data_IF_483555469851
#
_entry.id   IF_483555469851
#
_cell.length_a   1.000
_cell.length_b   1.000
_cell.length_c   1.000
_cell.angle_alpha   90.00
_cell.angle_beta   90.00
_cell.angle_gamma   90.00
#
_symmetry.space_group_name_H-M   'P 1'
#
loop_
_entity.id
_entity.type
_entity.pdbx_description
1 polymer ?
#
# COMPACT_ATOMS: atom_id res chain seq x y z
N UNK A 1 4.62 -8.94 16.16
CA UNK A 1 3.59 -9.76 15.60
C UNK A 1 2.26 -8.96 14.89
N UNK A 2 2.43 -8.95 13.71
CA UNK A 2 1.47 -7.82 12.80
C UNK A 2 1.23 -9.21 11.82
N UNK A 3 -0.92 -8.70 11.29
CA UNK A 3 -1.52 -9.13 10.14
C UNK A 3 -1.59 -8.22 9.11
N UNK A 4 -1.18 -6.81 9.23
CA UNK A 4 -0.96 -6.44 8.09
C UNK A 4 0.16 -6.13 7.34
N UNK A 5 1.39 -6.36 7.83
CA UNK A 5 2.72 -5.99 7.43
C UNK A 5 2.81 -7.52 5.97
N UNK A 6 3.05 -7.24 4.78
CA UNK A 6 2.79 -7.87 4.10
C UNK A 6 3.69 -7.78 2.53
N UNK A 7 3.81 -5.95 2.48
CA UNK A 7 4.63 -6.18 1.58
C UNK A 7 5.97 -5.26 1.89
N UNK A 8 6.76 -5.15 1.13
CA UNK A 8 8.23 -4.45 1.37
C UNK A 8 8.14 -2.76 2.22
N UNK A 9 7.57 -2.02 1.68
CA UNK A 9 6.80 -0.85 2.25
C UNK A 9 6.52 -0.94 3.74
N UNK A 10 5.74 -1.99 4.18
CA UNK A 10 5.12 -2.46 4.94
C UNK A 10 6.37 -2.20 6.60
N UNK A 11 7.60 -3.61 5.86
CA UNK A 11 8.37 -3.78 6.55
C UNK A 11 9.23 -2.43 6.83
N UNK A 12 9.43 -1.77 5.63
CA UNK A 12 10.18 -0.75 5.73
C UNK A 12 9.90 0.16 6.55
N UNK A 13 8.72 0.79 6.29
CA UNK A 13 8.23 1.71 7.50
C UNK A 13 8.01 1.61 8.91
N UNK A 14 7.67 -0.08 9.73
CA UNK A 14 7.86 -1.02 10.74
C UNK A 14 9.43 -0.89 11.20
N UNK A 15 10.24 -0.76 10.42
CA UNK A 15 11.60 -0.61 11.29
C UNK A 15 11.97 0.61 11.36
N UNK A 16 11.96 1.48 9.72
CA UNK A 16 11.90 3.22 9.58
C UNK A 16 11.24 3.67 11.33
N UNK A 17 10.63 3.14 11.77
CA UNK A 17 9.56 3.52 13.24
C UNK A 17 10.29 3.23 14.63
N UNK A 18 11.33 2.42 14.08
CA UNK A 18 12.71 1.70 15.05
C UNK A 18 11.73 0.35 15.72
N UNK A 19 11.16 -0.47 14.89
CA UNK A 19 10.49 -2.10 15.81
C UNK A 19 12.15 -2.80 15.12
N UNK A 20 12.60 -3.53 15.74
CA UNK A 20 13.59 -4.80 15.80
C UNK A 20 13.39 -5.97 14.75
N UNK A 21 12.36 -6.30 15.28
CA UNK A 21 12.01 -7.31 14.97
C UNK A 21 10.42 -7.98 14.28
N UNK A 22 9.96 -8.40 13.24
CA UNK A 22 8.50 -8.34 13.12
C UNK A 22 8.25 -9.85 12.57
N UNK A 23 7.15 -10.18 12.78
CA UNK A 23 6.45 -11.75 12.93
C UNK A 23 5.51 -11.21 11.85
N UNK A 24 5.20 -11.15 10.62
CA UNK A 24 4.36 -10.88 9.96
C UNK A 24 3.13 -12.26 9.25
N UNK A 25 2.77 -13.05 10.44
CA UNK A 25 2.01 -13.75 10.71
C UNK A 25 0.98 -14.64 9.85
N UNK A 26 0.70 -13.38 8.98
CA UNK A 26 -0.31 -13.61 8.23
C UNK A 26 -0.39 -13.57 6.97
N UNK A 27 0.76 -13.15 6.71
CA UNK A 27 1.70 -13.36 5.17
C UNK A 27 2.29 -14.67 5.31
N UNK A 28 2.98 -15.56 6.21
CA UNK A 28 3.45 -16.73 6.54
C UNK A 28 1.78 -17.59 6.13
N UNK A 29 1.25 -17.65 6.99
CA UNK A 29 -0.08 -18.17 7.25
C UNK A 29 -0.68 -18.45 5.33
N UNK A 30 -0.87 -17.06 4.90
CA UNK A 30 -1.05 -16.91 3.16
C UNK A 30 -0.63 -17.88 2.74
N UNK A 31 0.93 -17.69 2.75
CA UNK A 31 2.07 -18.36 1.58
C UNK A 31 1.82 -20.20 1.91
N UNK A 32 1.23 -20.53 2.75
CA UNK A 32 1.17 -22.20 3.31
C UNK A 32 -0.17 -22.11 2.69
N UNK A 33 -1.35 -21.48 2.89
CA UNK A 33 -2.52 -21.72 2.27
C UNK A 33 -2.41 -21.95 0.79
N UNK A 34 -1.45 -21.00 -0.10
CA UNK A 34 -1.75 -21.36 -1.43
C UNK A 34 -0.20 -22.25 -2.37
N UNK A 35 0.64 -22.52 -1.08
CA UNK A 35 1.82 -23.11 -1.55
C UNK A 35 1.43 -24.80 -1.11
N UNK A 36 2.05 -25.91 -2.28
CA UNK A 36 1.93 -27.16 -1.75
C UNK A 36 2.67 -27.62 -0.51
N UNK A 37 2.15 -28.47 0.53
CA UNK A 37 3.11 -28.76 1.57
C UNK A 37 4.82 -29.04 1.38
N UNK A 38 4.66 -29.67 0.76
CA UNK A 38 6.56 -29.75 0.07
C UNK A 38 7.26 -28.65 0.05
N UNK A 39 6.44 -27.75 -0.02
CA UNK A 39 7.30 -26.32 -0.73
C UNK A 39 6.99 -25.15 0.10
N UNK A 40 6.22 -25.11 1.08
CA UNK A 40 5.56 -24.16 1.79
C UNK A 40 7.02 -23.26 2.68
N UNK A 41 7.41 -24.18 2.62
CA UNK A 41 9.24 -23.92 4.11
C UNK A 41 10.18 -22.94 2.76
N UNK A 42 10.45 -23.63 1.75
CA UNK A 42 11.12 -22.77 1.02
C UNK A 42 10.38 -21.66 0.31
N UNK A 43 8.84 -21.24 0.13
CA UNK A 43 8.10 -20.12 -0.37
C UNK A 43 8.34 -19.24 1.01
N UNK A 44 8.05 -19.56 2.63
CA UNK A 44 8.47 -18.71 3.70
C UNK A 44 10.18 -18.47 3.68
N UNK A 45 10.92 -19.35 3.29
CA UNK A 45 12.51 -18.30 2.99
C UNK A 45 12.79 -17.91 2.11
N UNK A 46 12.11 -17.87 1.02
CA UNK A 46 12.21 -17.11 -0.19
C UNK A 46 11.52 -15.47 -0.07
N UNK A 47 10.15 -15.72 0.95
CA UNK A 47 9.49 -14.27 0.87
C UNK A 47 10.47 -13.24 2.40
N UNK A 48 11.14 -14.05 2.95
CA UNK A 48 11.77 -13.71 4.08
C UNK A 48 13.37 -13.00 2.98
N UNK A 49 14.04 -13.62 2.39
CA UNK A 49 15.04 -13.60 1.62
C UNK A 49 15.08 -12.12 0.51
N UNK A 50 13.32 -12.34 -0.35
CA UNK A 50 13.34 -10.82 -0.84
C UNK A 50 12.65 -9.85 0.10
N UNK A 51 12.33 -10.02 1.40
CA UNK A 51 12.23 -8.71 1.70
C UNK A 51 13.28 -8.31 2.48
N UNK A 52 14.34 -9.01 2.96
CA UNK A 52 15.53 -8.12 3.10
C UNK A 52 16.22 -7.56 2.35
N UNK A 53 16.21 -8.10 1.09
CA UNK A 53 16.76 -7.90 -0.15
C UNK A 53 16.26 -6.00 -0.66
N UNK A 54 15.11 -6.41 -0.32
CA UNK A 54 14.16 -5.37 -0.70
C UNK A 54 14.48 -3.98 0.51
N UNK A 55 14.75 -4.09 1.97
CA UNK A 55 15.20 -3.48 2.41
C UNK A 55 16.84 -2.66 2.72
N UNK A 56 17.21 -3.55 2.35
CA UNK A 56 18.89 -3.30 1.53
C UNK A 56 18.57 -2.37 0.29
N UNK A 57 18.01 -2.82 -0.67
CA UNK A 57 17.53 -1.64 -1.87
C UNK A 57 17.27 -0.14 -1.51
N UNK A 58 15.81 -0.14 -0.59
CA UNK A 58 15.93 1.17 -0.34
C UNK A 58 16.78 1.86 0.80
N UNK A 59 17.40 1.48 1.84
CA UNK A 59 18.33 1.45 2.43
C UNK A 59 19.41 2.12 1.30
N UNK A 60 19.61 1.55 0.64
CA UNK A 60 20.75 1.95 -0.52
C UNK A 60 20.20 3.33 -1.09
N UNK A 61 19.41 3.44 -1.56
CA UNK A 61 19.13 4.29 -2.07
C UNK A 61 18.42 5.63 -1.36
N UNK A 62 18.71 5.50 0.16
CA UNK A 62 18.21 6.64 0.82
C UNK A 62 20.01 7.10 1.73
N UNK A 63 21.16 6.20 1.11
CA UNK A 63 22.20 5.93 1.40
C UNK A 63 22.64 5.84 2.69
N UNK A 64 22.00 4.68 3.55
CA UNK A 64 21.96 4.39 4.86
C UNK A 64 22.23 3.30 4.72
N UNK A 65 23.74 3.19 5.38
CA UNK A 65 24.85 1.70 5.40
C UNK A 65 24.49 0.75 6.40
N UNK A 66 23.37 0.90 7.40
CA UNK A 66 23.35 0.20 8.36
C UNK A 66 21.72 -0.14 9.27
N UNK A 67 21.20 -1.08 9.37
CA UNK A 67 20.02 -1.12 9.97
C UNK A 67 19.69 -0.41 11.24
N UNK A 68 20.79 -0.53 11.99
CA UNK A 68 20.68 0.35 13.20
C UNK A 68 21.01 1.99 13.10
N UNK A 69 21.30 2.39 11.72
CA UNK A 69 20.92 3.62 11.64
C UNK A 69 19.46 4.02 10.91
N UNK A 70 19.45 3.16 10.27
CA UNK A 70 17.99 3.42 9.70
C UNK A 70 16.42 3.59 10.57
N UNK A 71 16.56 2.65 11.79
CA UNK A 71 15.42 2.36 13.15
C UNK A 71 15.81 3.70 13.22
N UNK A 72 14.44 4.38 13.83
CA UNK A 72 14.00 5.42 14.30
C UNK A 72 14.82 6.63 13.53
N UNK A 73 15.12 6.71 12.06
CA UNK A 73 15.67 7.79 11.61
C UNK A 73 14.81 9.12 11.25
N UNK A 74 13.55 9.22 11.10
CA UNK A 74 12.79 9.90 11.16
C UNK A 74 12.87 10.57 9.37
N UNK A 75 12.60 9.14 8.47
CA UNK A 75 12.79 9.27 7.42
C UNK A 75 11.36 9.45 6.53
N UNK A 76 10.14 9.45 7.07
CA UNK A 76 9.15 9.45 6.56
C UNK A 76 8.68 10.97 6.60
N UNK A 77 7.51 11.16 5.67
CA UNK A 77 6.70 12.08 5.56
C UNK A 77 5.52 11.61 5.43
N UNK A 78 4.47 11.77 6.68
CA UNK A 78 3.27 11.74 6.72
C UNK A 78 1.95 12.41 5.58
N UNK A 79 1.12 11.45 4.87
CA UNK A 79 0.20 12.44 3.89
C UNK A 79 -0.99 11.44 3.83
N UNK A 80 -1.98 12.81 3.91
CA UNK A 80 -3.35 12.10 4.40
C UNK A 80 -3.82 11.27 5.59
N UNK A 81 -2.94 11.90 6.58
CA UNK A 81 -3.21 11.46 7.75
C UNK A 81 -3.58 12.80 8.97
N UNK A 82 -4.37 12.91 9.38
CA UNK A 82 -4.56 14.68 10.71
C UNK A 82 -3.46 14.63 11.27
N UNK A 83 -3.25 16.05 11.71
CA UNK A 83 -2.13 16.54 12.16
C UNK A 83 -2.79 15.92 14.10
N UNK A 84 -3.53 15.78 14.51
CA UNK A 84 -4.01 15.22 16.03
C UNK A 84 -3.57 13.91 16.06
N UNK A 85 -3.93 13.19 15.14
CA UNK A 85 -2.51 11.85 14.96
C UNK A 85 -1.67 11.60 14.84
N UNK A 86 -1.12 12.46 14.12
CA UNK A 86 0.79 12.55 14.07
C UNK A 86 0.63 13.11 15.08
N UNK A 87 0.89 13.89 16.08
CA UNK A 87 1.57 14.49 16.91
C UNK A 87 1.10 13.76 18.08
N UNK A 88 0.22 13.01 18.54
CA UNK A 88 -0.12 11.98 19.43
C UNK A 88 1.09 10.99 19.32
N UNK A 89 0.55 9.70 18.32
CA UNK A 89 1.68 8.42 18.12
C UNK A 89 2.64 8.40 17.31
N UNK A 90 2.92 9.73 16.25
CA UNK A 90 4.08 9.94 15.53
C UNK A 90 4.68 10.91 15.34
N UNK A 91 4.94 11.51 17.07
CA UNK A 91 5.82 12.57 17.29
C UNK A 91 7.31 12.67 16.56
N UNK A 92 7.36 13.84 16.00
CA UNK A 92 8.90 14.32 15.22
C UNK A 92 7.93 13.81 13.81
N UNK A 93 6.97 12.85 13.27
CA UNK A 93 7.17 13.10 12.07
C UNK A 93 6.19 13.75 11.26
N UNK A 94 7.04 14.51 10.03
CA UNK A 94 6.39 15.54 9.27
C UNK A 94 5.22 15.35 8.94
N UNK A 95 4.25 16.01 8.42
CA UNK A 95 3.44 16.20 7.68
C UNK A 95 2.93 17.65 7.26
N UNK A 96 2.85 17.85 5.90
CA UNK A 96 2.40 18.69 4.80
C UNK A 96 0.87 19.07 4.74
N UNK A 97 0.18 17.73 4.59
CA UNK A 97 -0.94 17.50 3.88
C UNK A 97 -1.85 16.14 5.09
N UNK A 98 -2.87 17.16 5.83
CA UNK A 98 -3.60 16.31 6.82
C UNK A 98 -4.37 15.76 6.19
N UNK A 99 -5.08 14.78 7.16
CA UNK A 99 -6.51 13.96 5.93
C UNK A 99 -7.30 13.00 7.37
N UNK A 100 -7.33 12.00 7.25
CA UNK A 100 -8.20 11.33 8.28
C UNK A 100 -7.72 11.02 9.52
N UNK A 101 -8.66 10.98 10.45
CA UNK A 101 -8.46 10.95 11.56
C UNK A 101 -8.97 9.73 12.20
N UNK A 102 -8.75 9.16 13.54
CA UNK A 102 -8.84 7.51 14.06
C UNK A 102 -10.24 6.70 13.90
N UNK A 103 -11.12 8.21 13.90
CA UNK A 103 -12.49 7.71 13.54
C UNK A 103 -12.56 7.37 12.49
N UNK A 104 -11.91 8.25 11.20
CA UNK A 104 -12.27 7.17 9.79
C UNK A 104 -11.27 6.35 9.53
N UNK A 105 -10.19 6.02 9.86
CA UNK A 105 -9.49 4.37 10.36
C UNK A 105 -10.22 3.55 10.94
N UNK A 106 -10.97 3.85 11.86
CA UNK A 106 -12.13 2.60 12.15
C UNK A 106 -13.22 1.99 11.35
N UNK A 107 -13.37 3.57 10.70
CA UNK A 107 -14.58 3.23 9.43
C UNK A 107 -14.39 2.35 8.43
N UNK A 108 -13.14 2.43 8.05
CA UNK A 108 -12.49 1.73 7.19
C UNK A 108 -11.86 0.41 7.41
N UNK A 109 -11.83 0.19 8.28
CA UNK A 109 -11.40 -1.10 9.11
C UNK A 109 -13.05 -1.80 9.72
N UNK A 110 -13.63 -1.37 9.72
CA UNK A 110 -14.65 -1.80 9.76
C UNK A 110 -15.55 -2.54 8.58
N UNK A 111 -15.19 -1.63 8.13
CA UNK A 111 -15.94 -1.60 5.84
C UNK A 111 -14.67 -3.16 5.77
N UNK A 112 -13.23 -2.96 5.58
CA UNK A 112 -12.89 -4.56 5.00
C UNK A 112 -13.43 -5.41 6.00
N UNK A 113 -13.54 -5.29 7.42
CA UNK A 113 -13.87 -6.49 8.08
C UNK A 113 -15.23 -6.77 7.59
N UNK A 114 -16.56 -6.15 7.72
CA UNK A 114 -17.49 -6.30 7.11
C UNK A 114 -17.69 -6.78 5.56
N UNK A 115 -17.07 -6.49 4.69
CA UNK A 115 -16.95 -7.15 3.58
C UNK A 115 -16.08 -8.55 3.67
N UNK A 116 -14.90 -8.90 4.59
CA UNK A 116 -14.60 -10.35 4.71
C UNK A 116 -15.89 -10.98 4.87
N UNK A 117 -16.57 -10.54 5.88
CA UNK A 117 -18.00 -11.71 6.27
C UNK A 117 -18.88 -11.88 5.20
N UNK A 118 -18.89 -10.91 4.33
CA UNK A 118 -19.93 -11.38 3.29
C UNK A 118 -19.33 -11.67 2.66
N UNK A 119 -18.02 -12.06 2.36
CA UNK A 119 -17.21 -12.92 1.40
C UNK A 119 -17.33 -14.54 1.95
N UNK A 120 -17.67 -15.20 3.14
CA UNK A 120 -18.12 -16.36 3.43
C UNK A 120 -18.70 -17.09 2.40
N UNK A 121 -19.41 -16.87 1.69
CA UNK A 121 -19.53 -17.77 0.26
C UNK A 121 -19.45 -17.76 -0.34
N UNK A 122 -18.59 -16.63 -1.32
CA UNK A 122 -17.77 -16.24 -2.33
C UNK A 122 -16.38 -16.47 -2.06
N UNK A 123 -15.29 -17.12 -2.74
CA UNK A 123 -14.08 -16.80 -2.38
C UNK A 123 -13.44 -16.10 -3.67
N UNK A 124 -14.41 -15.99 -4.28
CA UNK A 124 -13.68 -14.96 -5.11
C UNK A 124 -13.26 -13.89 -5.02
N UNK A 125 -11.95 -13.64 -4.84
CA UNK A 125 -11.17 -12.14 -4.71
C UNK A 125 -11.40 -11.00 -5.92
N UNK A 126 -12.00 -9.99 -5.51
CA UNK A 126 -11.98 -8.79 -6.15
C UNK A 126 -11.02 -8.39 -6.98
N UNK A 127 -11.64 -7.73 -7.95
CA UNK A 127 -10.32 -7.29 -9.41
C UNK A 127 -9.46 -7.14 -9.16
N UNK A 128 -9.58 -6.20 -7.68
CA UNK A 128 -8.47 -5.23 -7.32
C UNK A 128 -8.15 -4.17 -8.65
N UNK A 129 -6.88 -3.95 -8.93
CA UNK A 129 -6.67 -2.15 -9.68
C UNK A 129 -5.57 -1.76 -9.27
N UNK A 130 -5.60 -1.62 -7.85
CA UNK A 130 -4.92 -1.02 -6.63
C UNK A 130 -3.27 -0.07 -7.75
N UNK A 131 -2.75 -0.98 -8.07
CA UNK A 131 -1.49 -0.48 -8.92
C UNK A 131 -1.43 -0.30 -10.10
N UNK A 132 -2.87 -1.06 -11.25
CA UNK A 132 -2.90 -1.17 -12.56
C UNK A 132 -4.53 -0.91 -12.55
N UNK A 133 -5.16 -0.37 -14.17
CA UNK A 133 -6.47 -0.39 -14.07
C UNK A 133 -6.58 -1.34 -14.27
N UNK A 134 -7.59 -2.20 -13.77
CA UNK A 134 -9.02 -3.16 -14.18
C UNK A 134 -9.88 -2.98 -14.59
N UNK A 135 -11.17 -3.28 -15.08
CA UNK A 135 -12.64 -3.01 -15.62
C UNK A 135 -13.25 -2.95 -14.75
N UNK A 136 -13.53 -3.80 -13.69
CA UNK A 136 -14.07 -4.17 -12.25
C UNK A 136 -13.58 -3.75 -11.44
N UNK A 137 -12.23 -2.96 -11.54
CA UNK A 137 -11.60 -3.37 -10.24
C UNK A 137 -11.87 -1.67 -9.78
N UNK A 138 -10.72 -0.93 -9.02
CA UNK A 138 -10.42 0.33 -8.42
C UNK A 138 -10.54 1.51 -9.42
N UNK A 139 -11.51 2.29 -8.99
CA UNK A 139 -11.53 3.66 -9.65
C UNK A 139 -10.63 4.22 -9.54
N UNK A 140 -9.63 4.52 -11.19
CA UNK A 140 -8.68 5.45 -11.19
C UNK A 140 -9.10 6.90 -11.98
N UNK A 141 -8.58 8.11 -11.40
CA UNK A 141 -8.40 9.36 -11.86
C UNK A 141 -8.16 8.94 -13.69
N UNK A 142 -6.70 8.37 -13.78
CA UNK A 142 -6.31 8.15 -14.80
C UNK A 142 -6.80 6.61 -15.39
N UNK A 143 -7.92 6.61 -16.87
CA UNK A 143 -8.46 5.99 -16.56
C UNK A 143 -8.17 5.30 -18.46
N UNK A 144 -8.44 4.18 -18.60
CA UNK A 144 -8.36 4.50 -20.39
C UNK A 144 -9.10 5.16 -21.05
N UNK A 145 -9.97 5.73 -20.70
CA UNK A 145 -11.14 6.96 -21.32
C UNK A 145 -10.60 8.10 -20.99
N UNK A 146 -9.97 8.34 -19.90
CA UNK A 146 -9.48 9.80 -19.47
C UNK A 146 -8.11 10.00 -20.56
N UNK A 147 -7.22 8.79 -20.92
CA UNK A 147 -6.37 8.99 -21.75
C UNK A 147 -6.57 9.17 -22.99
N UNK A 148 -7.68 8.29 -23.59
CA UNK A 148 -8.21 8.36 -24.81
C UNK A 148 -8.76 9.48 -25.45
N UNK A 149 -9.64 10.19 -24.05
CA UNK A 149 -10.06 11.77 -24.36
C UNK A 149 -9.10 12.80 -24.56
N UNK A 150 -8.16 12.85 -23.60
CA UNK A 150 -7.19 13.81 -24.02
C UNK A 150 -6.26 13.27 -25.33
N UNK A 151 -5.75 12.60 -25.25
CA UNK A 151 -5.08 12.06 -27.02
C UNK A 151 -5.80 12.99 -28.32
N UNK A 152 -6.85 12.02 -27.94
CA UNK A 152 -8.27 12.66 -29.10
C UNK A 152 -8.34 14.50 -29.36
N UNK A 153 -8.62 14.96 -27.45
CA UNK A 153 -8.48 15.86 -27.77
C UNK A 153 -7.15 17.13 -28.32
N UNK A 154 -5.93 16.74 -28.26
CA UNK A 154 -4.94 16.91 -28.53
C UNK A 154 -4.80 16.80 -30.11
N UNK A 155 -4.79 16.07 -30.64
CA UNK A 155 -4.53 15.41 -31.73
C UNK A 155 -6.00 16.29 -33.12
N UNK A 156 -6.51 16.28 -32.41
CA UNK A 156 -7.51 17.23 -33.88
C UNK A 156 -7.85 18.40 -33.12
N UNK A 157 -7.81 18.65 -32.08
CA UNK A 157 -7.65 20.28 -31.57
C UNK A 157 -9.23 20.28 -31.02
N UNK A 158 -9.52 19.18 -30.56
CA UNK A 158 -10.94 18.96 -29.96
C UNK A 158 -11.50 20.17 -28.57
N UNK A 159 -12.21 20.82 -28.67
CA UNK A 159 -12.90 20.99 -27.22
C UNK A 159 -13.53 20.39 -26.73
N UNK A 160 -14.49 19.60 -27.41
CA UNK A 160 -15.24 18.63 -26.70
C UNK A 160 -14.89 17.43 -26.47
N UNK A 161 -14.11 17.13 -26.79
CA UNK A 161 -13.07 15.54 -26.36
C UNK A 161 -12.39 16.28 -24.91
N UNK A 162 -11.59 17.55 -25.07
CA UNK A 162 -11.17 17.65 -23.80
C UNK A 162 -12.07 18.31 -22.60
N UNK A 163 -13.25 18.89 -23.31
CA UNK A 163 -14.33 18.71 -21.94
C UNK A 163 -14.50 17.28 -21.12
N UNK A 164 -14.82 16.33 -22.11
CA UNK A 164 -15.31 15.22 -21.76
C UNK A 164 -14.14 14.27 -20.63
N UNK A 165 -12.65 15.02 -21.14
CA UNK A 165 -11.67 14.67 -20.42
C UNK A 165 -11.74 15.24 -19.30
N UNK A 166 -11.79 16.20 -19.04
CA UNK A 166 -12.34 17.32 -17.91
C UNK A 166 -13.83 16.54 -16.94
N UNK A 167 -14.23 16.67 -17.57
CA UNK A 167 -16.14 16.13 -16.39
C UNK A 167 -15.23 14.46 -15.80
N UNK A 168 -14.24 13.66 -16.58
CA UNK A 168 -14.12 12.63 -15.86
C UNK A 168 -12.97 12.62 -14.75
N UNK A 169 -12.22 13.53 -14.62
CA UNK A 169 -11.14 14.12 -13.55
C UNK A 169 -12.18 14.58 -12.60
#
# INVERSE_FOLDING_TARGET
ETGEARELHHFSVLFGYGIEAINPYLAFETIKSITNRDDWQKSEDNFIKASQKAIQKIMSKMGISTLKSYCGAQIFDAIGISEEVINKYFTGTSTLIGGINLEQIQIETLERFNKMKALEENLKLDDGGEYAFRINGEKHSWSPSTISNLQKAVRINSRESFKKFSDQI
#
